data_IF_839885101050
#
_entry.id   IF_839885101050
#
_cell.length_a   1.000
_cell.length_b   1.000
_cell.length_c   1.000
_cell.angle_alpha   90.00
_cell.angle_beta   90.00
_cell.angle_gamma   90.00
#
_symmetry.space_group_name_H-M   'P 1'
#
loop_
_entity.id
_entity.type
_entity.pdbx_description
1 polymer ?
#
# COMPACT_ATOMS: atom_id res chain seq x y z
N UNK A 1 -23.07 -1.97 -16.92
CA UNK A 1 -24.26 -2.31 -16.42
C UNK A 1 -24.60 -3.54 -16.03
N UNK A 2 -24.50 -4.81 -17.16
CA UNK A 2 -24.97 -6.44 -16.94
C UNK A 2 -24.11 -7.09 -16.05
N UNK A 3 -22.61 -6.33 -16.22
CA UNK A 3 -21.54 -7.15 -15.23
C UNK A 3 -21.79 -6.54 -13.81
N UNK A 4 -21.72 -5.22 -13.45
CA UNK A 4 -22.15 -4.94 -12.43
C UNK A 4 -23.45 -5.25 -11.27
N UNK A 5 -24.77 -5.74 -12.35
CA UNK A 5 -25.94 -6.60 -12.19
C UNK A 5 -25.51 -7.66 -11.85
N UNK A 6 -24.42 -8.64 -12.35
CA UNK A 6 -23.95 -9.57 -12.09
C UNK A 6 -23.07 -10.46 -11.04
N UNK A 7 -22.44 -8.53 -10.42
CA UNK A 7 -21.94 -8.80 -9.19
C UNK A 7 -22.33 -8.14 -8.08
N UNK A 8 -23.00 -8.94 -7.26
CA UNK A 8 -23.20 -8.42 -6.24
C UNK A 8 -22.56 -7.72 -5.23
N UNK A 9 -23.06 -6.99 -4.16
CA UNK A 9 -22.16 -6.30 -3.37
C UNK A 9 -21.28 -6.60 -2.36
N UNK A 10 -21.41 -8.14 -2.11
CA UNK A 10 -20.56 -8.66 -1.27
C UNK A 10 -19.27 -9.40 -2.27
N UNK A 11 -19.17 -9.39 -3.91
CA UNK A 11 -18.15 -9.08 -4.53
C UNK A 11 -17.36 -7.68 -5.05
N UNK A 12 -18.51 -7.34 -4.64
CA UNK A 12 -17.99 -5.81 -4.68
C UNK A 12 -16.82 -5.56 -3.81
N UNK A 13 -17.04 -5.83 -2.63
CA UNK A 13 -16.43 -6.09 -1.45
C UNK A 13 -15.57 -6.53 -1.00
N UNK A 14 -15.69 -7.90 -1.90
CA UNK A 14 -14.29 -8.61 -1.71
C UNK A 14 -13.31 -8.22 -2.77
N UNK A 15 -13.37 -7.81 -3.97
CA UNK A 15 -12.93 -7.11 -4.66
C UNK A 15 -11.83 -5.65 -4.04
N UNK A 16 -12.96 -5.16 -3.37
CA UNK A 16 -11.81 -3.90 -2.22
C UNK A 16 -10.92 -4.63 -1.58
N UNK A 17 -11.49 -5.22 -0.88
CA UNK A 17 -10.53 -6.07 0.06
C UNK A 17 -9.61 -6.97 -0.15
N UNK A 18 -9.84 -7.60 -1.36
CA UNK A 18 -8.18 -7.91 -2.10
C UNK A 18 -7.09 -6.48 -2.31
N UNK A 19 -8.16 -5.37 -3.19
CA UNK A 19 -7.00 -4.74 -3.36
C UNK A 19 -6.60 -4.01 -2.34
N UNK A 20 -6.97 -3.85 -0.91
CA UNK A 20 -6.49 -3.31 -0.28
C UNK A 20 -5.23 -4.39 -0.14
N UNK A 21 -5.92 -5.30 0.64
CA UNK A 21 -4.36 -6.25 0.94
C UNK A 21 -2.81 -6.67 -0.20
N UNK A 22 -3.23 -6.37 -1.33
CA UNK A 22 -2.38 -6.26 -2.66
C UNK A 22 -1.57 -5.68 -1.85
N UNK A 23 -2.33 -3.97 -2.10
CA UNK A 23 -1.78 -2.32 -1.89
C UNK A 23 -0.81 -2.52 -0.81
N UNK A 24 -1.01 -3.38 0.70
CA UNK A 24 -0.79 -3.55 1.52
C UNK A 24 0.67 -4.19 1.64
N UNK A 25 0.54 -5.44 0.94
CA UNK A 25 1.51 -6.33 0.60
C UNK A 25 3.00 -5.74 -0.30
N UNK A 26 2.32 -4.84 -1.20
CA UNK A 26 3.31 -4.23 -2.34
C UNK A 26 4.29 -2.99 -1.57
N UNK A 27 3.12 -2.30 -0.15
CA UNK A 27 4.55 -1.70 1.12
C UNK A 27 4.97 -2.10 1.77
N UNK A 28 4.75 -3.31 2.57
CA UNK A 28 5.65 -4.13 2.96
C UNK A 28 6.94 -4.35 1.75
N UNK A 29 6.82 -4.89 0.61
CA UNK A 29 7.86 -4.53 -0.21
C UNK A 29 8.87 -4.29 -0.25
N UNK A 30 8.21 -2.59 -0.29
CA UNK A 30 8.61 -1.46 -0.45
C UNK A 30 9.78 -1.01 0.49
N UNK A 31 8.97 -1.28 2.04
CA UNK A 31 9.63 -1.29 3.47
C UNK A 31 10.77 -2.26 3.51
N UNK A 32 10.82 -3.49 3.37
CA UNK A 32 11.49 -4.80 3.45
C UNK A 32 13.11 -4.35 2.17
N UNK A 33 12.07 -3.88 1.32
CA UNK A 33 13.16 -3.21 -0.30
C UNK A 33 14.29 -2.46 0.79
N UNK A 34 13.82 -1.81 1.50
CA UNK A 34 14.54 0.05 1.70
C UNK A 34 15.46 -0.65 2.75
N UNK A 35 15.50 -1.22 3.72
CA UNK A 35 16.49 -2.27 4.66
C UNK A 35 17.83 -2.84 3.83
N UNK A 36 17.62 -3.31 2.96
CA UNK A 36 18.42 -3.89 2.05
C UNK A 36 19.89 -2.80 1.37
N UNK A 37 20.64 -2.46 1.60
CA UNK A 37 21.32 -1.43 1.48
C UNK A 37 21.95 -1.89 0.02
N UNK A 38 22.54 -3.01 -0.17
CA UNK A 38 22.78 -3.56 -1.54
C UNK A 38 22.05 -4.08 -2.43
N UNK A 39 21.24 -4.19 -3.37
CA UNK A 39 20.47 -4.95 -4.28
C UNK A 39 21.61 -5.50 -5.35
N UNK A 40 21.43 -6.91 -5.80
CA UNK A 40 21.87 -7.11 -6.94
C UNK A 40 21.00 -6.73 -7.95
N UNK A 41 22.33 -6.12 -9.12
CA UNK A 41 21.36 -5.62 -10.06
C UNK A 41 20.50 -6.74 -11.17
N UNK A 42 19.30 -6.51 -11.12
CA UNK A 42 18.48 -7.68 -12.02
C UNK A 42 17.67 -6.79 -12.77
N UNK A 43 17.38 -6.93 -14.20
CA UNK A 43 16.46 -6.15 -15.07
C UNK A 43 15.00 -6.59 -14.47
N UNK A 44 15.12 -7.58 -13.63
CA UNK A 44 13.78 -8.11 -14.26
C UNK A 44 12.92 -7.32 -12.22
N UNK A 45 13.95 -7.79 -11.40
CA UNK A 45 13.99 -7.16 -10.38
C UNK A 45 13.51 -5.73 -10.47
N UNK A 46 14.30 -5.22 -10.98
CA UNK A 46 14.26 -3.92 -10.71
C UNK A 46 13.17 -3.12 -11.95
N UNK A 47 12.37 -4.00 -12.64
CA UNK A 47 11.66 -3.33 -13.26
C UNK A 47 10.36 -3.66 -12.31
N UNK A 48 10.11 -4.71 -11.50
CA UNK A 48 8.98 -5.18 -10.47
C UNK A 48 9.47 -4.17 -9.51
N UNK A 49 10.19 -3.64 -8.81
CA UNK A 49 10.58 -2.65 -8.00
C UNK A 49 10.36 -1.09 -8.03
N UNK A 50 10.39 -0.65 -9.60
CA UNK A 50 9.82 0.50 -9.96
C UNK A 50 8.83 0.27 -10.12
N UNK A 51 7.51 -1.00 -10.34
CA UNK A 51 6.88 -0.50 -10.17
C UNK A 51 5.72 -0.35 -9.10
N UNK A 52 6.33 -1.35 -8.23
CA UNK A 52 5.81 -1.06 -6.58
C UNK A 52 6.37 0.34 -6.68
N UNK A 53 6.98 1.05 -6.52
CA UNK A 53 7.29 2.55 -6.13
C UNK A 53 6.42 3.20 -6.68
N UNK A 54 6.10 3.01 -8.30
CA UNK A 54 5.12 3.76 -8.92
C UNK A 54 3.91 3.62 -8.40
N UNK A 55 3.41 2.55 -8.03
CA UNK A 55 1.85 2.52 -6.88
C UNK A 55 1.99 2.87 -5.84
N UNK A 56 2.96 2.80 -5.15
CA UNK A 56 2.82 3.22 -3.36
C UNK A 56 2.80 4.22 -3.00
N UNK A 57 4.52 4.78 -3.97
CA UNK A 57 5.02 6.63 -3.50
C UNK A 57 3.68 7.36 -3.42
N UNK A 58 3.28 7.43 -4.52
CA UNK A 58 1.99 8.25 -4.45
C UNK A 58 1.08 8.53 -3.49
N UNK A 59 0.62 7.50 -2.78
CA UNK A 59 0.09 7.43 -1.92
C UNK A 59 0.50 7.53 -0.26
N UNK A 60 2.30 6.78 -0.53
CA UNK A 60 2.82 7.47 0.92
C UNK A 60 3.26 8.72 0.76
N UNK A 61 3.42 9.17 -0.30
CA UNK A 61 3.90 10.84 -0.40
C UNK A 61 3.06 11.40 0.48
N UNK A 62 1.79 11.10 -0.05
CA UNK A 62 0.71 12.00 0.87
C UNK A 62 0.97 12.10 2.56
N UNK A 63 0.94 11.07 3.50
CA UNK A 63 1.65 10.71 4.58
C UNK A 63 2.82 11.57 4.76
N UNK A 64 3.67 11.67 3.82
CA UNK A 64 5.28 12.30 4.10
C UNK A 64 4.87 13.85 3.87
N UNK A 65 4.35 14.36 3.74
CA UNK A 65 3.96 15.60 3.44
C UNK A 65 3.17 16.10 4.80
N UNK A 66 2.74 15.25 5.70
CA UNK A 66 2.17 15.87 6.92
C UNK A 66 2.83 15.00 8.06
N UNK A 67 3.77 14.03 8.16
CA UNK A 67 4.33 13.43 9.02
C UNK A 67 5.60 13.52 9.03
N UNK A 68 6.25 13.96 10.42
CA UNK A 68 7.72 14.10 10.39
C UNK A 68 8.56 12.98 10.57
N UNK A 69 9.69 13.20 10.04
CA UNK A 69 10.69 11.76 10.59
C UNK A 69 11.01 11.95 11.45
N UNK A 70 11.20 10.74 12.10
CA UNK A 70 11.42 10.38 13.75
C UNK A 70 12.93 10.07 13.38
N UNK A 71 13.79 10.97 13.97
CA UNK A 71 15.25 10.66 14.05
C UNK A 71 16.16 9.62 15.33
N UNK A 72 16.04 8.63 14.66
CA UNK A 72 16.67 7.39 15.50
C UNK A 72 18.44 7.03 15.45
N UNK A 73 18.94 7.56 16.46
CA UNK A 73 20.17 7.92 16.54
C UNK A 73 21.01 8.49 15.22
N UNK A 74 21.88 7.61 14.46
CA UNK A 74 22.39 7.88 12.93
C UNK A 74 21.54 8.47 12.17
N UNK A 75 20.57 7.55 12.17
CA UNK A 75 19.42 7.74 11.12
C UNK A 75 18.08 8.33 11.66
N UNK A 76 17.33 7.91 10.29
CA UNK A 76 15.81 8.75 10.31
C UNK A 76 14.29 7.58 10.08
N UNK A 77 13.92 7.46 10.28
CA UNK A 77 12.53 6.32 10.59
C UNK A 77 11.26 7.74 9.83
N UNK A 78 11.30 6.72 8.68
CA UNK A 78 10.09 7.09 8.21
C UNK A 78 8.39 6.18 8.45
N UNK A 79 7.95 7.57 9.34
CA UNK A 79 6.46 6.25 9.69
C UNK A 79 5.22 6.40 8.78
N UNK A 80 5.86 6.68 7.57
CA UNK A 80 4.39 6.85 6.63
C UNK A 80 3.90 5.59 5.93
N UNK A 81 5.48 4.63 5.83
CA UNK A 81 4.28 3.33 5.39
C UNK A 81 3.72 2.39 6.75
N UNK A 82 3.62 2.78 7.84
CA UNK A 82 3.33 2.32 8.99
C UNK A 82 2.02 3.03 9.25
N UNK A 83 1.55 4.48 9.14
CA UNK A 83 0.59 5.26 9.09
C UNK A 83 -0.45 5.02 8.14
N UNK A 84 0.38 4.85 6.78
CA UNK A 84 -0.51 4.79 5.27
C UNK A 84 -1.18 3.12 5.58
N UNK A 85 -0.36 2.57 6.29
CA UNK A 85 -1.04 0.89 6.65
C UNK A 85 -2.60 0.92 6.90
N UNK A 86 -2.04 1.53 8.19
CA UNK A 86 -3.02 1.62 9.06
C UNK A 86 -4.53 2.34 8.73
N UNK A 87 -4.42 3.65 8.07
CA UNK A 87 -5.68 4.01 7.56
C UNK A 87 -5.91 3.55 6.26
N UNK A 88 -5.38 2.43 5.61
CA UNK A 88 -5.36 2.01 4.41
C UNK A 88 -6.23 0.89 4.72
N UNK A 89 -5.74 -0.03 5.71
CA UNK A 89 -6.87 -1.20 6.72
C UNK A 89 -8.16 -0.66 7.05
N UNK A 90 -8.17 0.52 7.82
CA UNK A 90 -9.15 1.41 8.21
C UNK A 90 -10.77 1.85 6.94
N UNK A 91 -9.81 2.63 6.06
CA UNK A 91 -10.55 3.20 5.54
C UNK A 91 -11.29 1.89 4.38
N UNK A 92 -10.42 1.42 4.01
CA UNK A 92 -10.58 -0.28 3.55
C UNK A 92 -11.87 -0.70 4.06
N UNK A 93 -11.34 -1.36 4.87
CA UNK A 93 -12.82 -1.76 6.21
C UNK A 93 -14.07 -0.86 6.43
N UNK A 94 -14.09 0.10 6.27
CA UNK A 94 -14.99 1.52 6.41
C UNK A 94 -16.03 0.89 4.98
N UNK A 95 -15.35 1.13 3.79
CA UNK A 95 -15.57 1.11 2.68
C UNK A 95 -16.11 -0.38 2.09
N UNK A 96 -15.49 -1.58 2.24
CA UNK A 96 -16.10 -2.47 2.24
C UNK A 96 -17.36 -2.85 3.50
N UNK A 97 -17.32 -2.53 4.48
CA UNK A 97 -18.29 -2.74 5.35
C UNK A 97 -19.18 -1.74 4.51
N UNK A 98 -19.60 -0.80 4.36
CA UNK A 98 -20.59 0.11 3.64
C UNK A 98 -21.22 -0.71 2.42
N UNK A 99 -20.39 -1.37 1.75
CA UNK A 99 -20.94 -1.91 0.43
C UNK A 99 -21.58 -2.97 0.36
N UNK A 100 -21.12 -3.80 1.87
CA UNK A 100 -22.27 -5.11 2.09
C UNK A 100 -23.09 -5.06 3.34
N UNK A 101 -23.30 -3.72 3.29
CA UNK A 101 -24.57 -3.14 4.02
C UNK A 101 -24.70 -4.08 5.43
#
# INVERSE_FOLDING_TARGET
MTLLAALGREDVADYVDTLVVVFVVLIFVQVIVSFVPRMPYNRYLSAFLGFVGDVVNPYLGLFRRFLPMVKIGPGALDLSPMVGTIVLLIVGGLVSGAIRG
#
